data_IF_264209961006
#
_entry.id   IF_264209961006
#
_cell.length_a   1.000
_cell.length_b   1.000
_cell.length_c   1.000
_cell.angle_alpha   90.00
_cell.angle_beta   90.00
_cell.angle_gamma   90.00
#
_symmetry.space_group_name_H-M   'P 1'
#
loop_
_entity.id
_entity.type
_entity.pdbx_description
1 polymer ?
#
# COMPACT_ATOMS: atom_id res chain seq x y z
N UNK A 1 13.45 10.02 -9.38
CA UNK A 1 14.62 9.46 -8.56
C UNK A 1 14.83 10.00 -6.85
N UNK A 2 14.95 9.13 -6.23
CA UNK A 2 14.99 9.84 -4.74
C UNK A 2 15.68 10.67 -4.23
N UNK A 3 14.90 11.39 -2.96
CA UNK A 3 16.02 12.34 -2.39
C UNK A 3 16.71 12.05 -1.51
N UNK A 4 16.53 10.51 -1.29
CA UNK A 4 17.90 9.72 -0.24
C UNK A 4 17.93 8.66 -1.02
N UNK A 5 19.41 8.68 -0.46
CA UNK A 5 20.41 7.37 -1.14
C UNK A 5 19.47 6.63 -1.02
N UNK A 6 19.61 5.25 -1.82
CA UNK A 6 19.20 3.99 -1.38
C UNK A 6 20.07 3.09 -0.87
N UNK A 7 20.07 2.39 0.14
CA UNK A 7 20.84 1.33 0.83
C UNK A 7 21.02 0.33 -0.33
N UNK A 8 22.07 -0.38 -0.39
CA UNK A 8 22.48 -1.39 -1.01
C UNK A 8 22.30 -2.91 0.30
N UNK A 9 22.00 -3.70 -0.23
CA UNK A 9 21.75 -4.80 0.84
C UNK A 9 23.21 -5.22 2.14
N UNK A 10 24.58 -5.08 1.60
CA UNK A 10 25.40 -4.86 2.39
C UNK A 10 25.69 -3.48 2.73
N UNK A 11 25.15 -2.50 2.69
CA UNK A 11 25.26 -1.13 3.26
C UNK A 11 23.68 -1.25 4.47
N UNK A 12 22.81 -2.00 4.65
CA UNK A 12 21.86 -2.02 5.45
C UNK A 12 22.03 -3.50 5.98
N UNK A 13 23.17 -4.04 6.25
CA UNK A 13 23.91 -5.23 7.36
C UNK A 13 24.80 -4.60 7.74
N UNK A 14 25.34 -3.23 7.88
CA UNK A 14 26.27 -2.84 9.06
C UNK A 14 25.44 -2.95 9.91
N UNK A 15 23.80 -2.05 10.41
CA UNK A 15 22.90 -1.92 11.32
C UNK A 15 22.34 -3.30 11.30
N UNK A 16 22.23 -3.76 12.13
CA UNK A 16 21.81 -4.92 13.15
C UNK A 16 19.85 -4.58 12.66
N UNK A 17 19.83 -3.28 13.31
CA UNK A 17 18.15 -2.90 13.44
C UNK A 17 17.79 -3.20 12.26
N UNK A 18 18.14 -2.61 10.90
CA UNK A 18 17.60 -2.56 9.52
C UNK A 18 18.05 -4.15 9.26
N UNK A 19 18.89 -4.38 9.31
CA UNK A 19 18.96 -5.95 8.79
C UNK A 19 18.08 -7.09 9.26
N UNK A 20 17.72 -6.94 10.70
CA UNK A 20 16.51 -7.44 10.95
C UNK A 20 15.05 -7.16 10.34
N UNK A 21 14.80 -6.00 10.08
CA UNK A 21 13.95 -5.90 9.35
C UNK A 21 13.79 -6.34 7.86
N UNK A 22 14.99 -5.97 7.39
CA UNK A 22 14.80 -6.82 5.71
C UNK A 22 14.85 -8.20 5.60
N UNK A 23 15.04 -8.81 6.86
CA UNK A 23 15.40 -10.20 6.67
C UNK A 23 13.71 -10.60 7.32
N UNK A 24 13.52 -10.00 7.78
CA UNK A 24 12.19 -10.02 7.95
C UNK A 24 10.51 -9.94 6.91
N UNK A 25 11.33 -8.90 5.99
CA UNK A 25 10.39 -8.57 5.15
C UNK A 25 10.89 -9.68 4.20
N UNK A 26 11.59 -10.08 3.91
CA UNK A 26 11.86 -11.21 3.41
C UNK A 26 11.50 -12.60 3.56
N UNK A 27 11.48 -12.74 5.08
CA UNK A 27 10.84 -14.24 5.01
C UNK A 27 9.35 -13.98 5.36
N UNK A 28 9.09 -12.72 5.83
CA UNK A 28 7.27 -12.74 5.45
C UNK A 28 6.83 -12.58 3.67
N UNK A 29 7.58 -11.98 2.98
CA UNK A 29 6.90 -11.90 1.46
C UNK A 29 7.71 -12.88 0.99
N UNK A 30 8.11 -14.15 1.24
CA UNK A 30 8.71 -15.13 0.80
C UNK A 30 9.70 -15.04 -0.34
N UNK A 31 10.33 -13.82 -0.36
CA UNK A 31 11.22 -13.11 -1.57
C UNK A 31 12.66 -12.31 -0.77
N UNK A 32 13.66 -12.68 -1.55
CA UNK A 32 14.61 -12.22 -1.42
C UNK A 32 14.46 -10.38 -1.75
N UNK A 33 13.43 -10.09 -2.32
CA UNK A 33 13.85 -8.88 -3.03
C UNK A 33 13.17 -7.75 -2.00
N UNK A 34 13.66 -6.69 -1.78
CA UNK A 34 13.60 -5.37 -0.78
C UNK A 34 13.56 -4.28 -1.69
N UNK A 35 12.16 -3.81 -1.64
CA UNK A 35 11.79 -3.10 -3.03
C UNK A 35 12.32 -1.39 -2.34
N UNK A 36 12.58 -0.39 -2.86
CA UNK A 36 13.20 0.96 -2.58
C UNK A 36 12.66 1.48 -1.73
N UNK A 37 11.72 1.42 -1.40
CA UNK A 37 10.65 2.29 -0.39
C UNK A 37 11.61 1.68 0.94
N UNK A 38 11.43 0.48 1.30
CA UNK A 38 11.89 -0.06 2.73
C UNK A 38 13.65 0.92 2.58
N UNK A 39 14.44 0.44 1.39
CA UNK A 39 15.83 1.14 1.24
C UNK A 39 15.79 2.22 1.49
N UNK A 40 14.99 3.03 0.84
CA UNK A 40 15.15 4.89 1.53
C UNK A 40 14.77 5.08 3.26
N UNK A 41 13.57 4.28 3.70
CA UNK A 41 13.61 4.41 4.58
C UNK A 41 14.79 3.76 5.95
N UNK A 42 15.14 2.95 5.62
CA UNK A 42 16.77 2.60 5.96
C UNK A 42 17.20 3.29 6.93
N UNK A 43 17.19 4.54 6.69
CA UNK A 43 18.76 5.79 7.28
C UNK A 43 17.79 5.78 7.67
N UNK A 44 16.12 5.44 8.86
CA UNK A 44 15.82 5.74 9.86
C UNK A 44 15.58 4.63 10.56
N UNK A 45 15.96 4.05 11.34
CA UNK A 45 15.92 2.40 11.45
C UNK A 45 14.56 2.22 12.42
N UNK A 46 14.38 3.44 13.24
CA UNK A 46 13.47 3.46 13.92
C UNK A 46 11.69 3.76 13.50
N UNK A 47 11.77 4.24 12.67
CA UNK A 47 11.07 4.39 11.29
C UNK A 47 10.73 3.41 10.61
N UNK A 48 11.76 2.99 9.93
CA UNK A 48 11.61 1.33 9.52
C UNK A 48 10.70 0.56 10.18
N UNK A 49 11.65 0.19 11.50
CA UNK A 49 10.74 -0.99 12.27
C UNK A 49 9.31 -0.59 12.44
N UNK A 50 8.62 0.93 13.07
CA UNK A 50 7.41 0.74 13.03
C UNK A 50 6.52 0.87 11.75
N UNK A 51 7.06 1.48 10.42
CA UNK A 51 6.08 1.22 9.74
C UNK A 51 6.14 -0.27 9.14
N UNK A 52 7.38 -1.02 9.32
CA UNK A 52 6.69 -2.45 8.98
C UNK A 52 6.01 -3.24 10.19
N UNK A 53 6.77 -3.07 10.95
CA UNK A 53 5.15 -3.88 11.83
C UNK A 53 3.99 -3.60 11.60
N UNK A 54 3.66 -1.88 11.40
CA UNK A 54 2.06 -1.57 11.31
C UNK A 54 1.42 -2.06 10.26
N UNK A 55 2.11 -1.80 8.99
CA UNK A 55 1.99 -2.85 7.07
C UNK A 55 2.07 -3.85 7.74
N UNK A 56 3.09 -4.97 8.57
CA UNK A 56 2.87 -6.13 8.69
C UNK A 56 1.38 -6.83 9.48
N UNK A 57 1.10 -5.96 10.07
CA UNK A 57 -0.05 -6.20 11.07
C UNK A 57 -1.63 -5.64 10.01
N UNK A 58 -1.59 -4.76 9.63
CA UNK A 58 -2.68 -4.51 8.51
C UNK A 58 -2.72 -5.45 7.03
N UNK A 59 -1.59 -5.68 6.63
CA UNK A 59 -1.21 -5.89 5.00
C UNK A 59 -1.00 -7.78 4.90
N UNK A 60 -0.56 -7.80 6.01
CA UNK A 60 -0.26 -9.46 6.05
C UNK A 60 -0.89 -10.34 7.61
N UNK A 61 -1.28 -10.34 8.64
CA UNK A 61 -1.83 -10.76 9.74
C UNK A 61 -3.61 -11.38 8.98
N UNK A 62 -3.87 -12.32 9.68
CA UNK A 62 -5.34 -12.37 9.65
C UNK A 62 -6.40 -11.72 9.62
N UNK A 63 -7.55 -11.87 9.28
CA UNK A 63 -8.50 -10.49 9.39
C UNK A 63 -9.13 -11.22 8.24
N UNK A 64 -10.63 -9.96 8.32
CA UNK A 64 -11.94 -10.39 7.90
C UNK A 64 -11.97 -10.08 6.15
N UNK A 65 -11.04 -9.27 5.72
CA UNK A 65 -10.56 -9.24 4.31
C UNK A 65 -9.35 -10.09 3.76
N UNK A 66 -9.71 -10.25 2.83
CA UNK A 66 -8.80 -11.48 1.97
C UNK A 66 -7.71 -10.91 1.45
N UNK A 67 -6.24 -10.82 1.49
CA UNK A 67 -5.09 -10.38 0.97
C UNK A 67 -5.03 -9.91 -0.45
N UNK A 68 -5.94 -10.11 -1.27
CA UNK A 68 -6.13 -9.40 -2.57
C UNK A 68 -7.14 -8.41 -2.47
N UNK A 69 -8.39 -8.44 -1.63
CA UNK A 69 -9.07 -7.57 -1.43
C UNK A 69 -7.99 -5.92 -0.78
N UNK A 70 -7.53 -6.30 0.17
CA UNK A 70 -6.61 -5.31 0.60
C UNK A 70 -5.82 -4.45 -0.60
N UNK A 71 -4.84 -5.50 -1.16
CA UNK A 71 -4.28 -4.69 -2.34
C UNK A 71 -5.43 -4.11 -3.29
N UNK A 72 -6.41 -4.01 -3.84
CA UNK A 72 -7.51 -3.55 -4.59
C UNK A 72 -7.63 -2.24 -3.76
N UNK A 73 -8.08 -1.80 -2.67
CA UNK A 73 -7.69 -1.16 -1.79
C UNK A 73 -6.92 -0.58 -1.45
N UNK A 74 -5.94 -0.72 -1.30
CA UNK A 74 -4.51 -0.03 -1.46
C UNK A 74 -3.89 0.54 -2.87
N UNK A 75 -4.52 0.07 -3.55
CA UNK A 75 -4.15 0.79 -5.65
C UNK A 75 -5.28 1.69 -5.29
N UNK A 76 -6.41 1.47 -4.81
CA UNK A 76 -7.37 2.91 -5.01
C UNK A 76 -7.05 3.90 -4.21
N UNK A 77 -6.60 4.05 -3.09
CA UNK A 77 -6.57 5.00 -2.33
C UNK A 77 -4.81 5.47 -2.91
N UNK A 78 -3.66 4.68 -3.34
CA UNK A 78 -2.58 5.12 -3.67
C UNK A 78 -3.32 5.81 -5.05
N UNK A 79 -4.26 5.44 -5.94
CA UNK A 79 -4.51 6.29 -6.99
C UNK A 79 -5.27 7.51 -6.65
N UNK A 80 -6.35 7.73 -5.49
CA UNK A 80 -6.78 8.85 -5.17
C UNK A 80 -5.66 9.72 -4.80
N UNK A 81 -4.51 9.41 -4.31
CA UNK A 81 -3.73 10.41 -3.76
C UNK A 81 -2.68 10.73 -4.61
N UNK A 82 -2.53 9.94 -5.56
CA UNK A 82 -1.72 10.64 -7.07
C UNK A 82 -0.35 9.74 -7.08
N UNK A 83 0.06 8.62 -6.00
CA UNK A 83 0.93 8.33 -5.94
C UNK A 83 1.86 6.89 -7.02
N UNK A 84 2.15 7.91 -7.81
CA UNK A 84 2.98 6.81 -8.63
C UNK A 84 3.98 5.52 -8.13
N UNK A 85 4.51 5.28 -7.31
CA UNK A 85 5.26 4.52 -6.81
C UNK A 85 4.53 3.76 -6.44
N UNK A 86 3.50 4.42 -5.60
CA UNK A 86 2.44 2.89 -4.77
C UNK A 86 1.85 2.37 -5.95
N UNK A 87 1.23 2.85 -6.68
CA UNK A 87 0.24 2.31 -7.73
C UNK A 87 1.12 1.39 -8.35
N UNK A 88 2.01 1.56 -8.79
CA UNK A 88 3.14 0.33 -9.02
C UNK A 88 3.75 -0.39 -8.04
N UNK A 89 3.67 -0.54 -6.90
CA UNK A 89 4.16 -1.37 -6.44
C UNK A 89 3.07 -2.23 -5.57
N UNK A 90 1.79 -1.81 -5.49
CA UNK A 90 0.85 -2.06 -5.00
C UNK A 90 0.05 -3.07 -5.74
N UNK A 91 -0.13 -2.58 -7.67
CA UNK A 91 -0.23 -3.70 -8.18
C UNK A 91 0.45 -4.73 -8.67
N UNK A 92 1.78 -4.91 -8.75
CA UNK A 92 2.69 -5.70 -8.77
C UNK A 92 2.36 -6.52 -7.47
N UNK A 93 1.81 -6.25 -6.05
CA UNK A 93 1.40 -7.21 -5.18
C UNK A 93 0.29 -7.64 -5.56
N UNK A 94 -1.11 -6.81 -5.95
CA UNK A 94 -1.90 -7.40 -6.29
C UNK A 94 -2.28 -8.37 -6.99
N UNK A 95 -0.91 -8.07 -8.44
CA UNK A 95 -0.93 -9.41 -9.61
C UNK A 95 -0.18 -10.96 -8.95
N UNK A 96 0.59 -10.86 -7.74
CA UNK A 96 1.22 -11.93 -6.80
C UNK A 96 0.19 -12.67 -6.53
N UNK A 97 -1.10 -11.90 -5.78
CA UNK A 97 -2.15 -12.14 -4.99
C UNK A 97 -3.20 -13.08 -5.98
N UNK A 98 -3.03 -12.93 -7.43
CA UNK A 98 -3.69 -13.54 -8.39
C UNK A 98 -5.02 -12.07 -8.53
N UNK A 99 -4.40 -11.16 -8.75
CA UNK A 99 -5.24 -10.12 -9.77
C UNK A 99 -5.27 -10.41 -11.04
N UNK A 100 -6.88 -10.65 -11.69
CA UNK A 100 -6.65 -11.26 -12.80
C UNK A 100 -6.77 -9.26 -14.13
N UNK A 101 -6.34 -9.55 -15.36
CA UNK A 101 -6.22 -8.22 -16.08
C UNK A 101 -7.97 -7.78 -16.44
N UNK A 102 -9.18 -8.91 -16.14
CA UNK A 102 -10.38 -7.98 -15.53
C UNK A 102 -10.57 -7.63 -14.07
N UNK A 103 -9.81 -8.33 -13.45
CA UNK A 103 -10.41 -7.34 -12.16
C UNK A 103 -9.65 -6.43 -12.13
N UNK A 104 -8.39 -5.83 -12.72
CA UNK A 104 -7.91 -4.60 -12.95
C UNK A 104 -8.41 -3.51 -13.12
N UNK A 105 -8.76 -3.99 -14.73
CA UNK A 105 -9.83 -3.39 -15.24
C UNK A 105 -11.33 -2.68 -14.71
N UNK A 106 -11.69 -3.53 -14.08
CA UNK A 106 -12.52 -3.13 -13.12
C UNK A 106 -12.17 -2.55 -12.08
N UNK A 107 -11.12 -2.63 -11.32
CA UNK A 107 -10.77 -1.54 -10.53
C UNK A 107 -10.53 -0.11 -10.93
N UNK A 108 -10.09 0.01 -11.70
CA UNK A 108 -9.83 1.18 -12.53
C UNK A 108 -10.85 2.38 -13.02
N UNK A 109 -12.04 1.44 -13.51
CA UNK A 109 -13.09 2.24 -13.90
C UNK A 109 -13.73 2.45 -12.82
N UNK A 110 -13.94 1.56 -11.40
CA UNK A 110 -14.32 1.94 -10.30
C UNK A 110 -13.61 3.37 -9.37
N UNK A 111 -11.99 3.01 -9.72
CA UNK A 111 -11.73 4.21 -8.95
C UNK A 111 -11.74 5.56 -9.86
N UNK A 112 -12.48 5.62 -11.35
CA UNK A 112 -12.44 6.62 -12.33
C UNK A 112 -14.07 7.34 -11.74
N UNK A 113 -15.06 6.21 -11.41
CA UNK A 113 -16.25 6.45 -10.99
C UNK A 113 -16.60 7.06 -9.80
N UNK A 114 -15.39 6.74 -9.22
CA UNK A 114 -15.69 7.18 -7.77
C UNK A 114 -14.95 8.73 -7.95
N UNK A 115 -13.81 8.95 -8.50
CA UNK A 115 -13.57 9.98 -8.26
C UNK A 115 -14.50 11.35 -9.29
N UNK A 116 -15.46 11.14 -10.30
CA UNK A 116 -15.82 11.56 -10.88
C UNK A 116 -17.20 11.90 -9.76
N UNK A 117 -17.85 11.06 -8.90
CA UNK A 117 -19.01 11.03 -8.61
C UNK A 117 -18.42 12.10 -7.17
N UNK A 118 -17.48 12.24 -6.44
CA UNK A 118 -17.25 12.58 -5.49
C UNK A 118 -16.97 13.82 -5.93
N UNK A 119 -16.58 14.08 -7.08
CA UNK A 119 -16.25 15.79 -7.43
C UNK A 119 -17.73 16.70 -7.55
N UNK A 120 -18.76 15.75 -8.17
CA UNK A 120 -19.97 16.44 -8.53
C UNK A 120 -20.83 16.57 -6.98
N UNK A 121 -20.45 15.02 -6.54
CA UNK A 121 -21.25 15.14 -5.00
C UNK A 121 -20.38 16.45 -4.11
N UNK A 122 -19.56 16.82 -4.22
CA UNK A 122 -18.70 17.95 -3.26
C UNK A 122 -19.40 19.19 -3.99
N UNK A 123 -18.77 19.38 -5.65
CA UNK A 123 -20.16 20.96 -6.10
C UNK A 123 -20.96 21.35 -5.89
N UNK A 124 -22.16 19.78 -5.79
CA UNK A 124 -23.93 20.28 -5.42
C UNK A 124 -23.89 20.42 -4.26
N UNK A 125 -22.62 20.47 -3.23
CA UNK A 125 -22.99 20.23 -1.80
C UNK A 125 -24.09 19.99 -1.40
N UNK A 126 -24.31 18.28 -1.56
CA UNK A 126 -25.67 17.27 -1.69
C UNK A 126 -25.59 16.59 -0.15
N UNK A 127 -26.67 17.26 0.64
CA UNK A 127 -26.93 16.80 1.91
C UNK A 127 -26.90 15.47 2.31
N UNK A 128 -25.95 14.78 3.18
CA UNK A 128 -26.45 13.71 3.65
C UNK A 128 -28.13 13.54 3.80
N UNK A 129 -28.68 12.36 3.12
CA UNK A 129 -29.86 11.40 3.68
C UNK A 129 -29.85 11.42 4.89
N UNK A 130 -30.98 11.42 5.37
CA UNK A 130 -31.19 11.19 6.79
C UNK A 130 -31.28 9.87 7.01
N UNK A 131 -31.62 8.96 6.17
CA UNK A 131 -31.54 7.28 6.17
C UNK A 131 -30.46 6.34 6.08
N UNK A 132 -29.15 7.58 5.81
CA UNK A 132 -28.06 7.12 5.70
C UNK A 132 -27.32 7.52 6.79
N UNK A 133 -28.04 7.79 8.19
CA UNK A 133 -27.28 8.68 9.03
C UNK A 133 -27.23 7.03 10.44
N UNK A 134 -26.04 6.54 10.41
CA UNK A 134 -25.80 5.22 11.41
C UNK A 134 -26.14 5.90 12.87
N UNK A 135 -26.94 4.98 13.41
CA UNK A 135 -27.40 5.45 14.42
C UNK A 135 -26.26 4.62 15.58
N UNK A 136 -25.54 5.15 16.18
CA UNK A 136 -24.12 5.19 16.98
C UNK A 136 -25.11 3.82 18.45
#
# INVERSE_FOLDING_TARGET
MATVRLLSDEEAAVNPAVQAVFDDIRATRKSDFINNFWRALAHDPAALKRTWESLKAIMVAEGPLDPLTRELIYIAVSTANGCSYCVHSHTAAARAKGMTDDQHAHLVAIIGMAAQTNALVTALQVPVDEAFLVAG
#
